data_IF_478212274224
#
_entry.id   IF_478212274224
#
_cell.length_a   1.000
_cell.length_b   1.000
_cell.length_c   1.000
_cell.angle_alpha   90.00
_cell.angle_beta   90.00
_cell.angle_gamma   90.00
#
_symmetry.space_group_name_H-M   'P 1'
#
loop_
_entity.id
_entity.type
_entity.pdbx_description
1 polymer ?
#
# COMPACT_ATOMS: atom_id res chain seq x y z
N UNK A 1 20.24 -15.66 -26.47
CA UNK A 1 20.80 -15.12 -24.86
C UNK A 1 18.91 -14.19 -24.38
N UNK A 2 18.66 -15.10 -23.94
CA UNK A 2 16.92 -14.60 -23.57
C UNK A 2 16.86 -13.44 -22.52
N UNK A 3 16.53 -12.33 -22.86
CA UNK A 3 16.48 -10.93 -22.46
C UNK A 3 15.31 -10.81 -21.45
N UNK A 4 15.62 -12.16 -20.04
CA UNK A 4 14.72 -12.81 -19.33
C UNK A 4 14.73 -12.17 -17.67
N UNK A 5 15.73 -11.20 -17.98
CA UNK A 5 15.92 -10.97 -15.99
C UNK A 5 15.15 -9.11 -15.99
N UNK A 6 15.03 -8.71 -16.95
CA UNK A 6 14.44 -7.15 -16.22
C UNK A 6 12.74 -7.22 -16.07
N UNK A 7 11.96 -7.91 -16.76
CA UNK A 7 10.80 -7.29 -16.95
C UNK A 7 9.72 -8.27 -15.45
N UNK A 8 10.06 -9.26 -15.45
CA UNK A 8 9.35 -9.54 -14.01
C UNK A 8 9.69 -8.86 -12.43
N UNK A 9 10.76 -8.61 -12.44
CA UNK A 9 10.79 -7.37 -11.27
C UNK A 9 9.80 -5.67 -11.48
N UNK A 10 9.61 -5.77 -12.69
CA UNK A 10 8.79 -4.63 -13.16
C UNK A 10 7.32 -4.72 -13.02
N UNK A 11 7.02 -5.98 -13.10
CA UNK A 11 6.02 -6.30 -13.45
C UNK A 11 5.75 -6.20 -11.70
N UNK A 12 6.27 -7.33 -11.03
CA UNK A 12 6.00 -7.36 -9.63
C UNK A 12 5.80 -6.17 -9.33
N UNK A 13 6.58 -4.56 -9.35
CA UNK A 13 6.20 -3.59 -8.87
C UNK A 13 5.14 -2.70 -9.28
N UNK A 14 4.63 -3.29 -10.42
CA UNK A 14 3.58 -2.48 -10.96
C UNK A 14 2.35 -3.45 -10.93
N UNK A 15 2.56 -4.62 -10.06
CA UNK A 15 1.22 -5.72 -9.33
C UNK A 15 0.97 -4.76 -8.34
N UNK A 16 -0.11 -4.05 -8.35
CA UNK A 16 -0.88 -3.82 -7.23
C UNK A 16 -1.62 -4.70 -6.03
N UNK A 17 -1.44 -6.30 -6.29
CA UNK A 17 -1.62 -7.37 -5.94
C UNK A 17 -0.55 -7.55 -4.71
N UNK A 18 0.96 -7.14 -4.82
CA UNK A 18 2.43 -7.05 -3.97
C UNK A 18 1.83 -6.15 -3.27
N UNK A 19 1.12 -5.10 -3.39
CA UNK A 19 1.18 -3.71 -2.43
C UNK A 19 0.04 -4.35 -1.02
N UNK A 20 -0.90 -4.93 -1.41
CA UNK A 20 -2.14 -5.29 -0.82
C UNK A 20 -2.92 -3.97 -0.49
N UNK A 21 -2.98 -3.22 -1.03
CA UNK A 21 -4.40 -1.84 -1.13
C UNK A 21 -3.66 -0.32 -0.79
N UNK A 22 -4.53 0.44 -1.42
CA UNK A 22 -4.45 1.67 -0.85
C UNK A 22 -4.77 2.78 0.34
N UNK A 23 -3.96 3.30 0.65
CA UNK A 23 -3.77 4.25 2.24
C UNK A 23 -5.14 5.40 1.26
N UNK A 24 -6.39 5.47 1.97
CA UNK A 24 -7.00 6.50 1.75
C UNK A 24 -6.82 7.77 3.12
N UNK A 25 -6.24 8.53 2.44
CA UNK A 25 -6.02 10.26 3.21
C UNK A 25 -6.75 10.74 3.28
N UNK A 26 -6.55 12.07 4.30
CA UNK A 26 -7.78 13.15 4.19
C UNK A 26 -9.18 12.22 5.44
N UNK A 27 -8.94 11.36 5.74
CA UNK A 27 -9.89 10.93 7.31
C UNK A 27 -9.65 11.16 8.23
N UNK A 28 -11.12 10.84 9.47
CA UNK A 28 -10.10 11.25 10.44
C UNK A 28 -9.84 9.33 11.27
N UNK A 29 -8.71 9.17 10.64
CA UNK A 29 -8.00 7.40 10.80
C UNK A 29 -7.27 7.08 9.32
N UNK A 30 -6.61 5.73 10.03
CA UNK A 30 -5.88 4.70 9.61
C UNK A 30 -7.14 4.03 8.31
N UNK A 31 -6.92 4.06 6.84
CA UNK A 31 -8.26 3.71 6.37
C UNK A 31 -6.94 2.73 4.96
N UNK A 32 -7.21 1.58 4.84
CA UNK A 32 -6.88 0.98 3.60
C UNK A 32 -7.79 0.56 2.93
N UNK A 33 -7.79 0.26 1.20
CA UNK A 33 -8.80 -0.05 0.37
C UNK A 33 -8.33 -0.86 -0.07
N UNK A 34 -8.60 -2.35 -0.36
CA UNK A 34 -8.43 -3.27 -1.43
C UNK A 34 -9.48 -4.02 -2.50
N UNK A 35 -9.11 -4.34 -3.06
CA UNK A 35 -9.93 -4.75 -4.20
C UNK A 35 -10.47 -6.10 -3.96
N UNK A 36 -12.28 -6.07 -4.03
CA UNK A 36 -13.15 -7.34 -4.10
C UNK A 36 -12.42 -8.81 -4.11
N UNK A 37 -12.15 -8.53 -5.23
CA UNK A 37 -11.48 -9.92 -5.84
C UNK A 37 -9.85 -10.29 -5.12
N UNK A 38 -9.35 -10.05 -4.13
CA UNK A 38 -8.17 -9.60 -3.10
C UNK A 38 -7.97 -11.38 -3.29
N UNK A 39 -7.26 -12.03 -3.12
CA UNK A 39 -6.90 -12.76 -3.16
C UNK A 39 -6.21 -13.24 -1.46
N UNK A 40 -5.94 -13.72 -0.15
CA UNK A 40 -5.53 -14.11 1.04
C UNK A 40 -4.01 -13.55 0.76
N UNK A 41 -3.20 -13.62 -0.12
CA UNK A 41 -2.09 -13.10 0.01
C UNK A 41 -1.79 -11.42 0.13
N UNK A 42 -2.89 -10.82 -1.17
CA UNK A 42 -3.16 -9.33 -1.23
C UNK A 42 -3.77 -9.17 0.03
N UNK A 43 -4.79 -9.30 0.36
CA UNK A 43 -5.09 -8.90 2.39
C UNK A 43 -4.20 -9.31 3.59
N UNK A 44 -3.49 -10.25 2.84
CA UNK A 44 -2.27 -10.81 4.36
C UNK A 44 -1.37 -9.14 4.09
N UNK A 45 -1.26 -8.83 2.75
CA UNK A 45 -0.42 -7.40 2.64
C UNK A 45 -0.72 -5.95 3.31
N UNK A 46 -1.85 -5.98 2.54
CA UNK A 46 -3.19 -5.00 2.99
C UNK A 46 -2.94 -4.75 4.72
N UNK A 47 -2.91 -5.60 5.64
CA UNK A 47 -2.94 -5.83 7.01
C UNK A 47 -1.68 -5.18 7.23
N UNK A 48 -0.34 -5.75 6.44
CA UNK A 48 0.67 -5.32 7.14
C UNK A 48 1.20 -3.75 6.70
N UNK A 49 0.50 -3.36 5.36
CA UNK A 49 0.42 -1.72 4.66
C UNK A 49 -0.53 -1.48 6.12
N UNK A 50 -1.62 -1.83 6.47
CA UNK A 50 -1.83 -1.09 7.61
C UNK A 50 -1.35 -0.97 8.95
N UNK A 51 -0.75 -1.93 9.02
CA UNK A 51 0.40 -1.82 10.43
C UNK A 51 1.63 -0.69 10.04
N UNK A 52 1.62 -0.83 9.39
CA UNK A 52 3.03 0.57 8.88
C UNK A 52 2.47 1.72 8.57
N UNK A 53 1.34 1.89 8.17
CA UNK A 53 0.59 2.98 8.95
C UNK A 53 0.09 3.45 9.74
N UNK A 54 -0.40 2.81 10.81
CA UNK A 54 -0.22 3.37 11.98
C UNK A 54 1.03 3.42 12.85
N UNK A 55 2.06 2.81 12.60
CA UNK A 55 3.09 2.78 13.23
C UNK A 55 4.35 3.87 12.59
N UNK A 56 3.78 4.23 11.60
CA UNK A 56 4.62 5.40 11.01
C UNK A 56 3.78 7.10 11.31
N UNK A 57 2.02 6.71 12.52
CA UNK A 57 1.38 7.72 12.60
C UNK A 57 1.30 8.69 11.42
N UNK A 58 0.88 8.31 10.24
CA UNK A 58 0.55 9.04 8.93
C UNK A 58 -0.76 10.02 8.85
N UNK A 59 -1.84 9.56 9.65
CA UNK A 59 -2.80 10.26 10.08
C UNK A 59 -2.71 11.63 10.98
N UNK A 60 -1.92 11.39 12.05
CA UNK A 60 -0.99 12.85 12.80
C UNK A 60 -0.21 13.73 12.04
N UNK A 61 0.73 13.06 11.26
CA UNK A 61 1.69 13.98 10.75
C UNK A 61 1.20 14.83 9.48
N UNK A 62 0.11 13.94 8.87
CA UNK A 62 -0.90 15.03 7.83
C UNK A 62 -1.73 15.86 8.56
N UNK A 63 -2.43 15.38 10.00
CA UNK A 63 -2.98 16.60 10.51
C UNK A 63 -2.58 17.80 11.12
N UNK A 64 -0.86 17.58 11.00
CA UNK A 64 0.19 18.22 11.99
C UNK A 64 0.50 19.13 11.37
N UNK A 65 0.50 18.76 10.03
CA UNK A 65 1.52 19.61 8.68
C UNK A 65 0.74 21.08 8.15
N UNK A 66 1.51 22.04 8.79
CA UNK A 66 0.85 23.35 8.34
C UNK A 66 1.70 23.69 7.19
N UNK A 67 0.74 24.02 6.28
CA UNK A 67 1.06 24.60 4.75
C UNK A 67 1.07 26.29 5.63
N UNK A 68 2.72 26.34 5.46
CA UNK A 68 2.99 27.87 5.26
C UNK A 68 2.64 28.65 4.06
#
# INVERSE_FOLDING_TARGET
>A
LSIDVGLGSLVKRMDYREYGGACLLGVNGNIIIVHGRSQAKAIKNAIASAKRTVEADICQKIKEEKYE
#
